data_IF_814659300482
#
_entry.id   IF_814659300482
#
_cell.length_a   1.000
_cell.length_b   1.000
_cell.length_c   1.000
_cell.angle_alpha   90.00
_cell.angle_beta   90.00
_cell.angle_gamma   90.00
#
_symmetry.space_group_name_H-M   'P 1'
#
loop_
_entity.id
_entity.type
_entity.pdbx_description
1 polymer ?
#
# COMPACT_ATOMS: atom_id res chain seq x y z
N UNK A 1 34.72 -21.16 -33.60
CA UNK A 1 34.74 -20.00 -32.68
C UNK A 1 33.64 -19.22 -32.53
N UNK A 2 33.61 -18.98 -31.13
CA UNK A 2 32.47 -18.40 -30.30
C UNK A 2 30.65 -18.85 -30.67
N UNK A 3 30.32 -19.63 -29.22
CA UNK A 3 28.74 -19.94 -29.01
C UNK A 3 28.55 -18.63 -28.53
N UNK A 4 27.49 -17.86 -29.32
CA UNK A 4 26.86 -16.90 -28.55
C UNK A 4 26.02 -17.70 -27.28
N UNK A 5 26.29 -17.31 -26.45
CA UNK A 5 25.41 -17.47 -24.85
C UNK A 5 24.61 -15.73 -24.93
N UNK A 6 23.57 -16.03 -25.34
CA UNK A 6 22.76 -14.87 -25.03
C UNK A 6 21.80 -15.25 -23.38
N UNK A 7 22.47 -14.45 -22.03
CA UNK A 7 22.08 -14.67 -20.97
C UNK A 7 21.14 -13.49 -20.87
N UNK A 8 19.86 -14.07 -20.47
CA UNK A 8 18.09 -13.65 -20.27
C UNK A 8 18.64 -13.40 -18.58
N UNK A 9 18.62 -11.70 -18.74
CA UNK A 9 18.66 -10.96 -17.83
C UNK A 9 17.41 -11.36 -16.76
N UNK A 10 17.48 -12.22 -16.16
CA UNK A 10 15.87 -12.67 -15.25
C UNK A 10 16.23 -11.19 -13.98
N UNK A 11 15.26 -10.35 -14.13
CA UNK A 11 15.14 -9.63 -13.32
C UNK A 11 13.87 -10.20 -12.59
N UNK A 12 14.52 -10.43 -11.33
CA UNK A 12 13.76 -11.77 -10.24
C UNK A 12 13.52 -10.80 -9.29
N UNK A 13 12.56 -10.33 -9.32
CA UNK A 13 11.99 -9.24 -8.15
C UNK A 13 12.18 -10.74 -6.54
N UNK A 14 11.84 -9.69 -5.15
CA UNK A 14 12.14 -11.06 -4.37
C UNK A 14 11.38 -11.67 -4.42
N UNK A 15 11.40 -13.03 -3.85
CA UNK A 15 10.63 -14.22 -3.54
C UNK A 15 9.49 -13.70 -2.15
N UNK A 16 8.75 -14.45 -1.90
CA UNK A 16 7.77 -14.40 -0.99
C UNK A 16 8.05 -14.30 0.40
N UNK A 17 8.71 -15.98 0.43
CA UNK A 17 9.39 -15.94 1.80
C UNK A 17 10.86 -14.70 2.06
N UNK A 18 11.37 -14.26 1.41
CA UNK A 18 12.54 -13.31 1.50
C UNK A 18 11.96 -12.01 1.97
N UNK A 19 10.41 -11.81 1.31
CA UNK A 19 9.76 -10.86 1.56
C UNK A 19 8.86 -10.88 3.21
N UNK A 20 8.44 -12.38 3.70
CA UNK A 20 8.14 -12.38 5.08
C UNK A 20 9.43 -12.22 6.06
N UNK A 21 10.87 -12.87 5.63
CA UNK A 21 11.85 -12.66 6.39
C UNK A 21 12.45 -10.89 6.44
N UNK A 22 12.14 -10.38 5.08
CA UNK A 22 12.81 -8.87 5.51
C UNK A 22 11.36 -8.63 6.35
N UNK A 23 10.23 -8.39 6.45
CA UNK A 23 9.09 -8.14 7.70
C UNK A 23 9.19 -8.65 8.60
N UNK A 24 9.77 -9.72 8.83
CA UNK A 24 10.15 -10.43 10.48
C UNK A 24 11.48 -9.36 10.48
N UNK A 25 12.44 -9.04 10.03
CA UNK A 25 13.38 -8.37 10.14
C UNK A 25 13.37 -6.71 10.54
N UNK A 26 12.05 -6.45 10.39
CA UNK A 26 11.63 -4.53 10.25
C UNK A 26 12.31 -4.38 9.36
N UNK A 27 12.79 -4.81 7.67
CA UNK A 27 13.72 -4.31 6.84
C UNK A 27 12.80 -4.04 5.89
N UNK A 28 12.07 -2.93 6.37
CA UNK A 28 10.71 -2.65 5.42
C UNK A 28 10.86 -1.61 4.32
N UNK A 29 11.56 -2.14 3.48
CA UNK A 29 11.27 -0.75 2.51
C UNK A 29 10.27 -0.95 0.95
N UNK A 30 10.15 -0.23 0.54
CA UNK A 30 9.14 0.61 -0.39
C UNK A 30 9.01 -0.47 -1.82
N UNK A 31 10.43 -0.99 -2.36
CA UNK A 31 10.49 -1.97 -3.33
C UNK A 31 10.14 -3.22 -3.00
N UNK A 32 8.80 -3.43 -3.88
CA UNK A 32 8.17 -4.75 -3.53
C UNK A 32 8.08 -5.57 -2.62
N UNK A 33 7.84 -5.64 -1.38
CA UNK A 33 6.97 -6.11 -0.62
C UNK A 33 5.44 -6.01 -0.91
N UNK A 34 4.99 -6.87 -0.91
CA UNK A 34 3.53 -7.27 -1.39
C UNK A 34 2.59 -7.56 0.15
N UNK A 35 1.34 -7.18 -0.40
CA UNK A 35 0.45 -7.41 0.68
C UNK A 35 0.43 -8.72 1.45
N UNK A 36 0.28 -9.82 0.46
CA UNK A 36 0.45 -11.17 1.25
C UNK A 36 1.32 -11.41 1.94
N UNK A 37 2.59 -11.07 1.88
CA UNK A 37 3.48 -10.82 2.30
C UNK A 37 3.71 -10.14 3.99
N UNK A 38 2.86 -9.36 4.10
CA UNK A 38 2.13 -8.89 5.42
C UNK A 38 1.32 -9.46 6.25
N UNK A 39 0.17 -10.19 5.54
CA UNK A 39 -0.63 -10.88 5.77
C UNK A 39 -0.35 -12.23 6.34
N UNK A 40 0.69 -12.91 5.70
CA UNK A 40 1.50 -14.08 6.16
C UNK A 40 2.31 -14.14 7.23
N UNK A 41 3.16 -12.66 7.37
CA UNK A 41 4.18 -12.50 8.40
C UNK A 41 3.39 -11.73 10.00
N UNK A 42 2.31 -11.01 9.82
CA UNK A 42 1.69 -10.02 10.71
C UNK A 42 0.13 -10.81 10.98
N UNK A 43 -0.41 -10.88 9.97
CA UNK A 43 -1.32 -11.84 10.02
C UNK A 43 -2.51 -10.90 9.80
N UNK A 44 -4.27 -10.91 10.23
CA UNK A 44 -5.07 -9.98 9.38
C UNK A 44 -4.99 -8.82 10.55
N UNK A 45 -4.83 -7.67 9.60
CA UNK A 45 -5.24 -6.41 10.39
C UNK A 45 -6.19 -5.71 11.02
N UNK A 46 -6.36 -5.24 12.01
CA UNK A 46 -7.23 -4.93 12.77
C UNK A 46 -8.15 -3.98 11.61
N UNK A 47 -7.80 -3.11 11.13
CA UNK A 47 -8.75 -2.21 9.98
C UNK A 47 -7.91 -2.33 8.40
N UNK A 48 -8.89 -2.72 7.74
CA UNK A 48 -8.28 -2.80 5.95
C UNK A 48 -9.66 -1.51 5.70
N UNK A 49 -9.27 -0.61 4.66
CA UNK A 49 -10.15 -0.07 3.81
C UNK A 49 -9.19 -0.21 2.13
N UNK A 50 -10.58 -0.14 1.79
CA UNK A 50 -9.85 0.37 0.34
C UNK A 50 -10.47 1.20 -0.62
N UNK A 51 -10.00 1.65 -1.19
CA UNK A 51 -10.43 3.22 -2.13
C UNK A 51 -9.33 3.27 -3.47
N UNK A 52 -9.75 4.60 -4.61
CA UNK A 52 -8.90 4.65 -5.34
C UNK A 52 -8.35 5.87 -4.85
N UNK A 53 -6.79 5.91 -4.31
CA UNK A 53 -6.33 7.11 -3.56
C UNK A 53 -5.05 7.58 -4.25
N UNK A 54 -5.01 9.07 -4.44
CA UNK A 54 -3.74 9.57 -4.88
C UNK A 54 -2.83 9.73 -3.70
N UNK A 55 -1.28 9.02 -3.95
CA UNK A 55 0.19 9.34 -3.63
C UNK A 55 1.07 10.36 -4.11
N UNK A 56 1.76 11.20 -3.04
CA UNK A 56 2.30 11.63 -3.28
C UNK A 56 3.59 10.84 -3.27
N UNK A 57 4.94 10.92 -4.04
CA UNK A 57 6.10 10.38 -4.32
C UNK A 57 6.89 10.83 -3.50
N UNK A 58 7.75 10.84 -2.08
CA UNK A 58 8.57 11.35 -1.99
C UNK A 58 9.93 10.85 -2.37
N UNK A 59 10.58 11.56 -2.00
CA UNK A 59 12.66 11.30 -1.97
C UNK A 59 13.06 10.12 -1.30
N UNK A 60 12.35 9.94 -0.36
CA UNK A 60 12.58 8.67 0.70
C UNK A 60 12.40 7.28 0.23
N UNK A 61 11.63 7.15 -1.05
CA UNK A 61 10.83 5.98 -1.55
C UNK A 61 9.10 5.75 -1.22
N UNK A 62 9.13 6.30 -0.16
CA UNK A 62 8.02 6.32 0.57
C UNK A 62 6.99 7.40 -0.17
N UNK A 63 5.12 6.76 -0.08
CA UNK A 63 4.38 8.09 -0.87
C UNK A 63 3.33 8.60 0.07
N UNK A 64 3.01 9.56 -0.05
CA UNK A 64 2.07 9.97 1.31
C UNK A 64 0.86 10.03 0.31
N UNK A 65 -0.27 9.16 1.49
CA UNK A 65 -1.55 9.51 0.97
C UNK A 65 -2.20 10.94 1.30
N UNK A 66 -3.44 11.49 0.06
CA UNK A 66 -3.40 12.39 0.42
C UNK A 66 -4.46 12.82 1.30
N UNK A 67 -4.90 11.96 1.82
CA UNK A 67 -5.66 12.37 3.01
C UNK A 67 -4.58 12.89 4.95
N UNK A 68 -3.34 12.72 4.24
CA UNK A 68 -2.24 12.77 5.27
C UNK A 68 -1.83 14.32 4.98
N UNK A 69 -2.32 14.41 3.65
CA UNK A 69 -2.04 15.85 3.11
C UNK A 69 -2.34 17.46 3.85
N UNK A 70 -2.19 18.17 4.55
CA UNK A 70 -2.88 19.29 4.88
C UNK A 70 -3.32 19.99 3.82
N UNK A 71 -4.41 20.16 4.08
CA UNK A 71 -5.24 21.63 2.24
C UNK A 71 -4.47 22.46 2.29
N UNK A 72 -4.22 22.68 0.92
CA UNK A 72 -3.23 23.55 0.78
C UNK A 72 -1.67 24.02 0.87
N UNK A 73 -1.70 22.91 1.39
CA UNK A 73 0.11 22.50 1.54
C UNK A 73 0.66 21.78 1.03
N UNK A 74 1.96 21.97 0.05
CA UNK A 74 2.64 20.80 -0.83
C UNK A 74 3.28 19.94 0.29
N UNK A 75 3.16 18.32 -0.25
CA UNK A 75 3.88 17.28 1.03
C UNK A 75 5.47 17.56 1.13
N UNK A 76 5.83 17.94 2.07
CA UNK A 76 7.10 17.74 2.35
C UNK A 76 8.16 16.94 1.77
N UNK A 77 9.73 17.37 1.21
CA UNK A 77 10.12 16.13 0.31
C UNK A 77 9.23 15.18 -1.10
N UNK A 78 8.18 16.45 -1.22
CA UNK A 78 7.71 16.11 -2.56
C UNK A 78 8.53 15.83 -3.96
N UNK A 79 8.75 14.69 -4.63
CA UNK A 79 9.52 14.35 -5.67
C UNK A 79 8.92 15.02 -7.06
N UNK A 80 8.05 15.45 -7.12
CA UNK A 80 6.64 15.15 -8.18
C UNK A 80 6.09 14.37 -8.57
N UNK A 81 6.46 13.00 -8.21
CA UNK A 81 5.71 12.04 -8.70
C UNK A 81 3.94 11.61 -7.96
N UNK A 82 2.83 11.26 -8.82
CA UNK A 82 1.50 11.23 -8.44
C UNK A 82 1.57 9.55 -8.97
N UNK A 83 0.81 8.78 -7.64
CA UNK A 83 0.16 7.27 -8.11
C UNK A 83 -1.18 7.81 -7.78
N UNK A 84 -1.96 7.02 -8.89
CA UNK A 84 -3.36 7.40 -8.09
C UNK A 84 -4.35 6.43 -8.62
N UNK A 85 -4.01 4.94 -8.41
CA UNK A 85 -4.71 3.26 -8.33
C UNK A 85 -5.30 3.36 -6.96
N UNK A 86 -6.12 2.11 -7.19
CA UNK A 86 -7.14 1.41 -6.63
C UNK A 86 -5.67 0.60 -5.11
N UNK A 87 -6.17 1.25 -4.04
CA UNK A 87 -5.17 1.18 -3.47
C UNK A 87 -6.14 0.36 -2.04
N UNK A 88 -5.40 -0.01 -1.41
CA UNK A 88 -5.53 -0.93 -0.22
C UNK A 88 -4.79 -0.61 0.99
N UNK A 89 -5.64 -0.27 2.31
CA UNK A 89 -4.42 -0.01 3.48
C UNK A 89 -5.13 -0.49 4.65
N UNK A 90 -3.63 -0.94 5.51
CA UNK A 90 -3.91 -1.75 6.60
C UNK A 90 -3.57 -1.03 7.83
N UNK A 91 -4.12 -1.04 8.71
CA UNK A 91 -3.92 -0.45 10.06
C UNK A 91 -3.59 -1.59 11.10
N UNK A 92 -2.48 -1.50 12.51
CA UNK A 92 -2.00 -2.71 13.01
C UNK A 92 -1.76 -1.48 14.69
N UNK A 93 -2.91 -1.63 14.93
CA UNK A 93 -2.98 -0.95 15.98
C UNK A 93 -1.69 -1.59 17.23
N UNK A 94 -1.76 -2.69 17.17
CA UNK A 94 -0.98 -3.74 18.30
C UNK A 94 0.82 -3.16 18.19
N UNK A 95 0.89 -2.77 16.89
CA UNK A 95 2.17 -2.56 16.38
C UNK A 95 2.58 -1.20 15.93
N UNK A 96 1.40 -0.34 16.08
CA UNK A 96 1.87 1.37 15.79
C UNK A 96 1.85 1.24 14.35
N UNK A 97 1.49 0.46 13.25
CA UNK A 97 1.87 0.54 11.60
C UNK A 97 0.71 0.54 10.91
N UNK A 98 0.59 2.35 10.13
CA UNK A 98 -0.34 2.52 9.53
C UNK A 98 0.36 2.21 7.81
N UNK A 99 0.08 1.44 6.78
CA UNK A 99 -0.06 0.56 5.58
C UNK A 99 -0.57 1.23 4.41
N UNK A 100 -0.34 1.66 3.27
CA UNK A 100 -1.10 1.65 2.11
C UNK A 100 -0.41 1.22 0.96
N UNK A 101 -1.07 0.18 0.60
CA UNK A 101 -0.40 -0.49 -1.17
C UNK A 101 -1.23 -0.18 -2.33
N UNK A 102 -0.49 -0.19 -3.43
CA UNK A 102 -0.78 0.32 -4.84
C UNK A 102 -0.78 -0.95 -5.19
N UNK A 103 -1.80 -1.21 -6.16
CA UNK A 103 -1.30 -2.60 -7.65
C UNK A 103 -0.76 -3.60 -6.17
N UNK A 104 -1.26 -3.61 -5.40
CA UNK A 104 -0.83 -4.58 -4.26
C UNK A 104 0.44 -4.92 -3.44
N UNK A 105 1.48 -3.82 -3.94
CA UNK A 105 2.88 -3.44 -3.63
C UNK A 105 2.38 -1.90 -2.32
N UNK A 106 3.33 -2.09 -1.56
CA UNK A 106 3.69 -1.32 -0.31
C UNK A 106 4.24 0.16 -0.68
N UNK A 107 3.81 1.20 -1.30
CA UNK A 107 3.59 2.26 -1.15
C UNK A 107 3.98 3.37 -0.14
N UNK A 108 3.11 3.45 1.03
CA UNK A 108 3.13 4.21 2.34
C UNK A 108 3.14 3.17 3.29
N UNK A 109 4.06 3.74 4.27
CA UNK A 109 4.28 3.19 5.77
C UNK A 109 4.95 4.59 6.78
N UNK A 110 3.72 4.89 7.41
CA UNK A 110 3.94 5.06 8.98
C UNK A 110 3.72 4.75 10.21
N UNK A 111 4.85 4.86 11.05
CA UNK A 111 4.76 4.40 12.84
C UNK A 111 3.45 5.77 13.20
N UNK A 112 2.41 5.41 13.98
CA UNK A 112 1.45 5.86 14.31
C UNK A 112 0.92 5.24 15.95
N UNK A 113 0.87 6.31 16.79
CA UNK A 113 0.00 5.92 17.83
C UNK A 113 -0.77 4.78 17.67
N UNK A 114 -1.18 3.58 18.42
CA UNK A 114 -2.40 3.31 18.24
C UNK A 114 -3.40 3.43 18.37
N UNK A 115 -3.71 4.56 18.77
CA UNK A 115 -5.05 5.75 19.12
C UNK A 115 -5.41 6.25 17.81
N UNK A 116 -4.57 6.89 17.53
CA UNK A 116 -4.36 7.21 15.62
C UNK A 116 -5.27 6.12 15.25
N UNK A 117 -4.63 5.15 14.83
CA UNK A 117 -4.60 3.97 13.60
C UNK A 117 -6.13 4.05 14.50
N UNK A 118 -7.02 3.89 15.24
CA UNK A 118 -7.89 3.36 15.56
C UNK A 118 -8.77 4.30 14.90
N UNK A 119 -8.51 5.83 15.18
CA UNK A 119 -9.22 6.99 14.81
C UNK A 119 -9.29 6.94 13.32
N UNK A 120 -8.07 6.62 12.32
CA UNK A 120 -8.02 6.72 11.23
C UNK A 120 -8.98 5.33 10.35
N UNK A 121 -8.91 4.05 11.20
CA UNK A 121 -9.85 3.12 11.45
C UNK A 121 -11.33 3.21 11.60
N UNK A 122 -11.71 4.27 11.75
CA UNK A 122 -13.47 4.70 12.28
C UNK A 122 -13.62 5.97 11.19
N UNK A 123 -12.50 6.51 10.82
CA UNK A 123 -13.15 7.29 9.58
C UNK A 123 -13.42 6.57 8.42
N UNK A 124 -12.45 5.29 7.75
CA UNK A 124 -13.33 4.61 7.32
C UNK A 124 -14.19 3.62 6.72
N UNK A 125 -14.39 3.44 8.12
CA UNK A 125 -15.65 2.79 8.49
C UNK A 125 -16.99 3.65 8.05
N UNK A 126 -16.81 4.81 8.64
CA UNK A 126 -17.68 5.77 8.12
C UNK A 126 -17.58 6.39 6.75
N UNK A 127 -16.45 6.28 6.01
CA UNK A 127 -16.35 6.77 4.53
C UNK A 127 -17.52 5.56 3.97
N UNK A 128 -17.24 4.32 3.97
CA UNK A 128 -17.61 3.49 3.25
C UNK A 128 -19.07 3.17 3.79
N UNK A 129 -20.22 3.87 4.78
CA UNK A 129 -21.15 4.45 4.69
C UNK A 129 -21.52 5.52 3.91
N UNK A 130 -20.85 6.21 3.49
CA UNK A 130 -21.35 7.23 2.70
C UNK A 130 -21.19 6.87 1.12
N UNK A 131 -20.02 5.75 1.07
CA UNK A 131 -19.80 5.69 -0.84
C UNK A 131 -21.72 4.94 -1.44
N UNK A 132 -22.10 5.90 -2.14
CA UNK A 132 -23.31 5.89 -3.38
C UNK A 132 -23.29 4.94 -4.06
N UNK A 133 -24.03 4.00 -4.53
CA UNK A 133 -24.45 3.08 -5.44
C UNK A 133 -23.68 3.41 -7.12
N UNK A 134 -23.24 4.67 -6.93
CA UNK A 134 -22.58 5.19 -8.23
C UNK A 134 -21.16 4.29 -7.72
N UNK A 135 -20.76 4.63 -6.81
CA UNK A 135 -19.35 3.98 -6.74
C UNK A 135 -18.84 2.74 -6.40
N UNK A 136 -19.88 1.81 -6.74
CA UNK A 136 -19.83 0.42 -6.75
C UNK A 136 -19.99 -0.02 -7.90
N UNK A 137 -18.43 -1.05 -8.37
CA UNK A 137 -18.32 -1.86 -9.68
C UNK A 137 -20.03 -2.34 -10.08
N UNK A 138 -20.96 -2.03 -10.91
CA UNK A 138 -21.32 -2.81 -11.61
C UNK A 138 -20.96 -4.24 -12.37
N UNK A 139 -21.55 -5.31 -11.14
CA UNK A 139 -21.15 -6.34 -11.93
C UNK A 139 -21.69 -6.56 -13.16
N UNK A 140 -21.29 -6.72 -14.34
CA UNK A 140 -21.20 -7.04 -15.64
C UNK A 140 -21.52 -8.28 -15.91
N UNK A 141 -22.98 -8.45 -15.69
CA UNK A 141 -23.22 -10.05 -15.90
C UNK A 141 -23.29 -10.51 -17.71
N UNK A 142 -22.15 -11.79 -17.91
CA UNK A 142 -22.32 -12.08 -18.81
C UNK A 142 -23.68 -12.69 -19.92
N UNK A 143 -23.78 -11.93 -21.60
CA UNK A 143 -25.17 -12.32 -21.80
C UNK A 143 -24.69 -13.85 -22.20
N UNK A 144 -26.07 -14.49 -22.26
CA UNK A 144 -26.34 -15.67 -22.50
C UNK A 144 -26.15 -15.98 -23.35
#
# INVERSE_FOLDING_TARGET
>A
MLGFFVATLACSGLTLEEQKAQILDNKIHFEGLTVQAFLDTWGKPAYTHRERMQFYTLDDGNSMPRFRVPMGEAPQGWSMGIISEDSTFFGYPDRGELLGFAEGRLVYREQVPAAEIHSVGKMWAREDLFKTRLETPVPVTPAK
#
